data_IF_843170764768
#
_entry.id   IF_843170764768
#
_cell.length_a   1.000
_cell.length_b   1.000
_cell.length_c   1.000
_cell.angle_alpha   90.00
_cell.angle_beta   90.00
_cell.angle_gamma   90.00
#
_symmetry.space_group_name_H-M   'P 1'
#
loop_
_entity.id
_entity.type
_entity.pdbx_description
1 polymer ?
#
# COMPACT_ATOMS: atom_id res chain seq x y z
N UNK A 1 3.74 1.63 -17.54
CA UNK A 1 3.82 0.51 -16.39
C UNK A 1 5.31 -0.16 -16.01
N UNK A 2 5.17 0.24 -14.88
CA UNK A 2 6.59 -0.22 -14.20
C UNK A 2 6.56 -2.01 -13.89
N UNK A 3 8.12 -2.23 -14.11
CA UNK A 3 8.55 -3.84 -13.70
C UNK A 3 9.70 -3.58 -12.51
N UNK A 4 8.61 -4.02 -11.21
CA UNK A 4 9.09 -3.81 -10.10
C UNK A 4 9.67 -5.04 -9.36
N UNK A 5 9.58 -6.59 -10.22
CA UNK A 5 9.64 -8.18 -9.44
C UNK A 5 11.04 -7.76 -8.58
N UNK A 6 10.56 -8.15 -7.86
CA UNK A 6 11.99 -8.80 -6.43
C UNK A 6 12.73 -7.17 -6.27
N UNK A 7 11.92 -6.04 -6.59
CA UNK A 7 12.34 -4.97 -6.20
C UNK A 7 12.81 -4.90 -4.50
N UNK A 8 13.81 -4.17 -4.56
CA UNK A 8 14.07 -3.49 -2.60
C UNK A 8 13.31 -2.29 -3.01
N UNK A 9 12.05 -2.10 -1.53
CA UNK A 9 11.22 -0.92 -1.47
C UNK A 9 11.13 -1.18 -0.06
N UNK A 10 12.19 -1.28 0.96
CA UNK A 10 12.38 -1.26 1.97
C UNK A 10 12.30 -0.22 2.73
N UNK A 11 11.29 0.70 3.33
CA UNK A 11 11.20 2.09 3.51
C UNK A 11 10.76 2.91 2.94
N UNK A 12 10.88 2.76 1.48
CA UNK A 12 10.75 3.76 0.69
C UNK A 12 9.42 4.55 0.62
N UNK A 13 9.64 5.99 0.49
CA UNK A 13 8.35 6.93 0.77
C UNK A 13 7.74 6.49 -1.33
N UNK A 14 6.52 6.14 -1.20
CA UNK A 14 5.97 5.91 -2.14
C UNK A 14 4.31 6.36 -2.33
N UNK A 15 4.55 7.44 -1.03
CA UNK A 15 3.21 8.24 -0.88
C UNK A 15 2.29 8.65 -2.14
N UNK A 16 1.00 8.48 -2.40
CA UNK A 16 0.79 8.91 -3.74
C UNK A 16 0.90 9.04 -5.26
N UNK A 17 1.87 7.63 -5.09
CA UNK A 17 2.33 7.68 -6.30
C UNK A 17 1.63 6.54 -7.08
N UNK A 18 1.88 6.37 -8.61
CA UNK A 18 0.98 5.72 -9.52
C UNK A 18 1.85 4.58 -9.63
N UNK A 19 1.12 3.39 -9.09
CA UNK A 19 1.89 2.61 -9.93
C UNK A 19 0.88 1.23 -10.37
N UNK A 20 -0.29 1.99 -10.80
CA UNK A 20 -1.23 1.50 -11.69
C UNK A 20 -1.02 0.36 -12.67
N UNK A 21 -1.34 -1.02 -12.82
CA UNK A 21 -0.88 -1.90 -13.69
C UNK A 21 0.44 -2.57 -13.43
N UNK A 22 1.37 -2.15 -12.70
CA UNK A 22 2.79 -2.43 -11.86
C UNK A 22 2.88 -3.56 -11.68
N UNK A 23 3.78 -4.58 -11.88
CA UNK A 23 4.45 -6.05 -11.58
C UNK A 23 5.27 -5.44 -10.42
N UNK A 24 4.91 -6.23 -9.40
CA UNK A 24 5.12 -5.91 -7.76
C UNK A 24 5.57 -7.29 -7.46
N UNK A 25 5.35 -8.72 -8.03
CA UNK A 25 5.99 -9.99 -8.01
C UNK A 25 7.37 -9.72 -7.36
N UNK A 26 6.80 -10.21 -5.75
CA UNK A 26 8.31 -10.59 -4.88
C UNK A 26 8.91 -9.62 -4.73
N UNK A 27 8.33 -8.08 -4.48
CA UNK A 27 9.17 -6.90 -4.05
C UNK A 27 8.84 -6.74 -2.59
N UNK A 28 10.07 -6.47 -2.03
CA UNK A 28 10.06 -6.11 -0.31
C UNK A 28 9.36 -4.73 -0.17
N UNK A 29 8.14 -4.33 0.30
CA UNK A 29 7.24 -3.36 0.27
C UNK A 29 7.56 -2.92 2.39
N UNK A 30 7.92 -3.68 3.11
CA UNK A 30 8.52 -3.07 4.57
C UNK A 30 8.77 -2.19 4.75
N UNK A 31 7.75 -1.65 5.79
CA UNK A 31 7.50 -0.38 5.64
C UNK A 31 7.52 0.57 5.27
N UNK A 32 7.25 0.06 3.52
CA UNK A 32 7.69 1.43 2.03
C UNK A 32 6.16 2.08 2.53
N UNK A 33 6.28 3.80 2.81
CA UNK A 33 5.04 4.51 2.62
C UNK A 33 4.20 4.61 1.21
N UNK A 34 2.71 3.65 1.66
CA UNK A 34 2.11 4.07 0.06
C UNK A 34 0.74 4.42 0.32
N UNK A 35 0.48 5.92 1.33
CA UNK A 35 -0.64 6.48 1.82
C UNK A 35 -0.74 7.29 0.48
N UNK A 36 -1.92 6.88 0.35
CA UNK A 36 -2.88 7.77 -1.10
C UNK A 36 -1.87 6.80 -2.17
N UNK A 37 -1.64 5.89 -2.38
CA UNK A 37 -0.54 5.58 -3.54
C UNK A 37 -2.06 4.48 -4.38
N UNK A 38 -1.85 4.51 -5.28
CA UNK A 38 -2.57 3.66 -6.45
C UNK A 38 -1.97 2.51 -7.36
N UNK A 39 -2.75 1.79 -6.89
CA UNK A 39 -1.85 0.40 -6.94
C UNK A 39 -3.05 -0.35 -7.62
N UNK A 40 -4.01 0.01 -8.13
CA UNK A 40 -5.22 -0.55 -8.56
C UNK A 40 -4.30 -1.20 -10.60
N UNK A 41 -5.11 -2.39 -10.33
CA UNK A 41 -4.90 -3.58 -11.21
C UNK A 41 -3.15 -4.04 -11.45
N UNK A 42 -2.73 -3.90 -10.15
CA UNK A 42 -1.40 -3.87 -10.43
C UNK A 42 -0.95 -5.59 -10.27
N UNK A 43 -0.10 -6.06 -10.61
CA UNK A 43 -0.01 -7.47 -10.81
C UNK A 43 0.96 -8.20 -9.76
N UNK A 44 0.78 -9.38 -9.50
CA UNK A 44 2.12 -10.31 -8.34
C UNK A 44 2.01 -9.69 -7.37
N UNK A 45 1.19 -9.04 -6.71
CA UNK A 45 0.97 -7.95 -5.38
C UNK A 45 0.40 -9.22 -4.70
N UNK A 46 0.67 -9.47 -3.41
CA UNK A 46 0.23 -10.45 -2.52
C UNK A 46 0.16 -9.26 -1.59
N UNK A 47 -1.30 -10.10 -0.42
CA UNK A 47 -1.49 -8.93 0.77
C UNK A 47 -0.54 -9.34 2.10
N UNK A 48 0.71 -10.60 1.74
CA UNK A 48 2.32 -10.15 2.82
C UNK A 48 2.59 -9.46 2.39
N UNK A 49 2.88 -8.70 0.82
CA UNK A 49 3.70 -7.58 0.68
C UNK A 49 3.20 -6.54 1.21
N UNK A 50 1.77 -6.32 0.85
CA UNK A 50 1.02 -5.13 1.77
C UNK A 50 1.04 -4.88 2.99
N UNK A 51 0.73 -5.85 3.27
CA UNK A 51 0.15 -6.15 4.96
C UNK A 51 1.10 -5.44 6.31
N UNK A 52 2.40 -5.58 5.29
CA UNK A 52 3.77 -4.92 6.00
C UNK A 52 4.16 -3.80 5.74
N UNK A 53 3.57 -3.02 5.17
CA UNK A 53 3.46 -1.37 4.41
C UNK A 53 2.92 -0.30 4.64
N UNK A 54 3.10 0.54 4.61
CA UNK A 54 1.95 1.41 5.54
C UNK A 54 1.34 2.32 4.54
N UNK A 55 -0.20 2.19 4.77
CA UNK A 55 -1.26 2.27 4.00
C UNK A 55 -2.02 2.94 4.95
N UNK A 56 -3.05 3.98 4.01
CA UNK A 56 -4.40 4.64 4.62
C UNK A 56 -5.80 4.25 3.63
N UNK A 57 -6.59 5.38 4.08
CA UNK A 57 -7.95 5.12 3.50
C UNK A 57 -8.01 5.78 1.88
N UNK A 58 -6.33 6.58 1.78
CA UNK A 58 -6.82 6.90 0.47
C UNK A 58 -6.09 5.53 -0.78
N UNK A 59 -5.21 4.83 -0.20
CA UNK A 59 -4.46 4.00 -0.72
C UNK A 59 -5.55 2.81 -1.58
N UNK A 60 -5.21 2.45 -3.08
CA UNK A 60 -6.08 1.89 -3.56
C UNK A 60 -5.23 0.74 -4.05
N UNK A 61 -5.57 -0.46 -3.52
CA UNK A 61 -5.13 -1.50 -3.95
C UNK A 61 -5.65 -2.31 -5.01
N UNK A 62 -5.31 -3.24 -5.57
CA UNK A 62 -5.86 -4.38 -6.87
C UNK A 62 -7.05 -5.00 -5.71
N UNK A 63 -8.35 -4.96 -7.12
CA UNK A 63 -9.96 -5.10 -6.70
C UNK A 63 -9.54 -6.33 -5.38
N UNK A 64 -8.72 -7.74 -5.93
CA UNK A 64 -8.65 -8.94 -5.51
C UNK A 64 -8.46 -9.11 -4.06
N UNK A 65 -6.91 -8.15 -3.75
CA UNK A 65 -6.66 -7.96 -2.12
C UNK A 65 -7.74 -6.80 -1.91
N UNK A 66 -8.12 -5.98 -1.96
CA UNK A 66 -9.40 -5.50 -1.51
C UNK A 66 -10.58 -5.96 -1.06
N UNK A 67 -10.97 -6.98 -2.10
CA UNK A 67 -12.19 -7.89 -1.68
C UNK A 67 -12.12 -9.15 -0.54
N UNK A 68 -10.69 -9.63 -1.07
CA UNK A 68 -10.23 -10.88 0.22
C UNK A 68 -10.03 -10.32 1.47
N UNK A 69 -9.38 -9.35 1.72
CA UNK A 69 -8.88 -8.87 3.06
C UNK A 69 -9.48 -7.74 3.84
N UNK A 70 -10.97 -7.41 3.56
CA UNK A 70 -11.82 -6.24 3.82
C UNK A 70 -11.18 -5.71 5.62
N UNK A 71 -11.86 -7.26 6.32
CA UNK A 71 -11.41 -6.49 7.55
C UNK A 71 -10.00 -6.27 8.38
N UNK A 72 -9.46 -6.77 7.80
CA UNK A 72 -7.67 -6.43 7.99
C UNK A 72 -7.63 -5.21 7.14
N UNK A 73 -7.75 -4.71 6.32
CA UNK A 73 -7.79 -3.54 5.79
C UNK A 73 -8.79 -2.23 6.47
N UNK A 74 -10.02 -2.45 7.01
CA UNK A 74 -10.23 -1.74 7.79
C UNK A 74 -9.09 -1.31 9.21
N UNK A 75 -8.84 -2.31 9.50
CA UNK A 75 -8.22 -2.28 10.79
C UNK A 75 -6.88 -1.20 10.51
N UNK A 76 -6.42 -1.85 9.52
CA UNK A 76 -5.26 -1.44 9.16
C UNK A 76 -5.27 0.40 9.09
N UNK A 77 -6.44 0.87 8.35
CA UNK A 77 -6.22 2.20 8.41
C UNK A 77 -7.43 2.56 8.86
N UNK A 78 -7.76 2.31 9.96
CA UNK A 78 -8.04 2.85 11.02
C UNK A 78 -7.07 3.39 12.18
N UNK A 79 -6.07 2.77 12.18
CA UNK A 79 -4.74 2.75 12.77
C UNK A 79 -3.73 3.87 12.27
N UNK A 80 -4.73 4.35 10.78
CA UNK A 80 -3.73 5.71 10.69
C UNK A 80 -4.17 7.08 10.61
N UNK A 81 -5.52 7.26 11.53
CA UNK A 81 -6.34 8.53 11.83
C UNK A 81 -5.94 8.94 13.00
N UNK A 82 -4.57 8.08 13.81
CA UNK A 82 -4.22 8.53 15.12
C UNK A 82 -3.36 9.44 14.91
N UNK A 83 -2.45 9.79 13.73
CA UNK A 83 -1.40 10.92 13.65
C UNK A 83 -1.80 12.20 13.39
N UNK A 84 -3.00 12.32 13.42
CA UNK A 84 -3.58 14.14 12.46
C UNK A 84 -4.66 14.97 13.75
N UNK A 85 -3.49 14.85 14.80
CA UNK A 85 -4.57 15.26 15.82
C UNK A 85 -3.40 16.00 16.64
N UNK A 86 -2.83 16.67 16.42
CA UNK A 86 -1.52 17.90 16.60
C UNK A 86 -1.18 18.99 15.96
N UNK A 87 -2.20 19.22 15.09
CA UNK A 87 -1.91 20.65 14.62
C UNK A 87 -3.01 21.79 15.48
N UNK A 88 -2.72 22.61 16.40
CA UNK A 88 -3.19 23.14 16.56
C UNK A 88 -3.12 23.86 18.15
N UNK A 89 -3.44 25.29 18.60
CA UNK A 89 -2.97 26.47 16.94
C UNK A 89 -1.24 26.74 17.43
#
# INVERSE_FOLDING_TARGET
>A
MANLIRADLFGAVLSKANLSGANLGGANLGGADLGGAVLSGAKNLTWEQVSVAIIDDETRLPTEIEENNKDELKAMREKTVAVDSTEGP
#
